data_IF_598049519444
#
_entry.id   IF_598049519444
#
_cell.length_a   1.000
_cell.length_b   1.000
_cell.length_c   1.000
_cell.angle_alpha   90.00
_cell.angle_beta   90.00
_cell.angle_gamma   90.00
#
_symmetry.space_group_name_H-M   'P 1'
#
loop_
_entity.id
_entity.type
_entity.pdbx_description
1 polymer ?
#
# COMPACT_ATOMS: atom_id res chain seq x y z
N UNK A 1 24.45 24.98 -29.38
CA UNK A 1 23.62 23.23 -28.99
C UNK A 1 23.30 22.80 -28.23
N UNK A 2 22.10 23.69 -27.10
CA UNK A 2 21.84 23.30 -25.63
C UNK A 2 21.63 21.49 -25.80
N UNK A 3 21.75 20.97 -25.32
CA UNK A 3 20.76 19.28 -24.69
C UNK A 3 20.03 19.74 -23.99
N UNK A 4 18.62 20.42 -23.93
CA UNK A 4 17.53 19.92 -23.49
C UNK A 4 17.45 18.48 -23.54
N UNK A 5 18.05 18.14 -22.00
CA UNK A 5 17.62 16.85 -21.40
C UNK A 5 15.95 16.70 -21.15
N UNK A 6 15.10 16.69 -21.94
CA UNK A 6 13.04 16.28 -21.59
C UNK A 6 13.77 15.60 -20.57
N UNK A 7 13.44 16.29 -18.81
CA UNK A 7 13.19 15.66 -18.16
C UNK A 7 11.49 15.10 -18.32
N UNK A 8 11.35 13.87 -19.65
CA UNK A 8 10.24 13.48 -19.23
C UNK A 8 9.78 12.93 -17.49
N UNK A 9 8.85 13.86 -17.21
CA UNK A 9 8.63 13.90 -15.70
C UNK A 9 8.88 12.62 -15.01
N UNK A 10 9.76 12.23 -14.64
CA UNK A 10 9.31 10.84 -13.48
C UNK A 10 8.41 11.08 -12.53
N UNK A 11 7.18 10.44 -12.95
CA UNK A 11 6.44 9.40 -12.49
C UNK A 11 6.21 8.87 -11.30
N UNK A 12 6.14 9.88 -9.79
CA UNK A 12 6.44 9.51 -8.52
C UNK A 12 5.64 8.23 -8.44
N UNK A 13 5.46 6.84 -8.04
CA UNK A 13 5.24 6.47 -7.05
C UNK A 13 5.60 6.27 -5.54
N UNK A 14 4.12 5.43 -4.78
CA UNK A 14 4.70 5.27 -3.47
C UNK A 14 3.98 4.40 -2.95
N UNK A 15 5.30 3.34 -2.25
CA UNK A 15 5.31 1.81 -1.90
C UNK A 15 5.05 2.09 -0.28
N UNK A 16 4.09 1.40 -0.10
CA UNK A 16 3.45 1.21 1.71
C UNK A 16 4.48 -0.15 1.98
N UNK A 17 5.23 -0.25 3.11
CA UNK A 17 5.97 -1.14 3.58
C UNK A 17 5.40 -1.27 4.97
N UNK A 18 5.09 -2.73 5.40
CA UNK A 18 4.81 -2.98 6.46
C UNK A 18 5.28 -3.69 7.33
N UNK A 19 6.02 -3.82 8.46
CA UNK A 19 6.79 -5.04 9.13
C UNK A 19 5.97 -5.29 10.22
N UNK A 20 5.26 -6.87 10.48
CA UNK A 20 4.54 -6.83 11.15
C UNK A 20 5.41 -7.59 12.80
N UNK A 21 4.58 -6.97 13.66
CA UNK A 21 5.11 -7.19 14.95
C UNK A 21 5.46 -8.39 15.82
N UNK A 22 4.79 -9.07 15.45
CA UNK A 22 4.38 -10.35 16.04
C UNK A 22 5.64 -11.62 15.62
N UNK A 23 5.91 -11.30 13.95
CA UNK A 23 6.94 -12.35 13.49
C UNK A 23 8.19 -11.65 12.79
N UNK A 24 8.07 -10.03 12.81
CA UNK A 24 9.27 -9.32 11.99
C UNK A 24 8.93 -9.61 10.14
N UNK A 25 8.05 -9.69 9.99
CA UNK A 25 7.75 -10.18 8.69
C UNK A 25 7.51 -8.63 7.68
N UNK A 26 7.74 -8.37 7.02
CA UNK A 26 8.24 -7.79 5.98
C UNK A 26 7.31 -7.80 4.57
N UNK A 27 6.22 -6.96 4.55
CA UNK A 27 5.15 -7.14 3.35
C UNK A 27 5.53 -5.73 2.62
N UNK A 28 5.60 -5.57 1.41
CA UNK A 28 5.28 -4.34 0.72
C UNK A 28 3.75 -4.75 -0.07
N UNK A 29 3.43 -3.66 0.02
CA UNK A 29 1.80 -3.32 -1.23
C UNK A 29 2.57 -2.57 -2.51
N UNK A 30 1.84 -2.95 -3.80
CA UNK A 30 2.38 -2.49 -5.03
C UNK A 30 2.46 -0.80 -4.99
N UNK A 31 3.15 -0.93 -5.97
CA UNK A 31 3.44 0.70 -6.16
C UNK A 31 1.72 1.49 -6.59
N UNK A 32 1.64 2.09 -5.82
CA UNK A 32 0.39 3.49 -5.74
C UNK A 32 1.05 4.86 -6.31
N UNK A 33 0.18 5.22 -7.32
CA UNK A 33 0.27 6.56 -8.32
C UNK A 33 -0.20 8.03 -7.09
N UNK A 34 -1.13 7.69 -6.13
CA UNK A 34 -1.76 8.05 -5.25
C UNK A 34 -1.19 8.30 -3.95
N UNK A 35 -0.66 9.76 -3.55
CA UNK A 35 0.17 9.27 -2.32
C UNK A 35 -1.01 9.45 -1.21
N UNK A 36 -1.95 10.57 -1.56
CA UNK A 36 -3.12 10.31 -0.34
C UNK A 36 -3.78 8.58 -0.15
N UNK A 37 -3.52 8.16 -1.34
CA UNK A 37 -4.20 6.31 -0.95
C UNK A 37 -2.89 5.96 -0.32
N UNK A 38 -1.62 6.09 -0.66
CA UNK A 38 -0.35 5.49 0.15
C UNK A 38 -0.65 5.70 2.18
N UNK A 39 -0.94 7.19 2.46
CA UNK A 39 -1.21 7.50 3.40
C UNK A 39 -2.75 7.14 3.90
N UNK A 40 -3.88 6.74 3.83
CA UNK A 40 -4.82 6.23 4.23
C UNK A 40 -4.40 4.78 4.40
N UNK A 41 -3.91 4.10 3.40
CA UNK A 41 -3.70 2.62 3.74
C UNK A 41 -2.74 2.46 5.20
N UNK A 42 -1.43 3.54 5.17
CA UNK A 42 -0.91 3.44 6.51
C UNK A 42 -1.50 3.80 7.28
N UNK A 43 -2.35 4.67 7.42
CA UNK A 43 -3.68 4.90 8.59
C UNK A 43 -4.42 3.79 8.96
N UNK A 44 -4.97 3.06 8.12
CA UNK A 44 -6.05 1.75 7.93
C UNK A 44 -5.17 0.59 8.70
N UNK A 45 -3.84 0.72 8.54
CA UNK A 45 -2.64 -0.43 9.04
C UNK A 45 -2.74 -0.16 10.14
N UNK A 46 -2.07 1.07 10.28
CA UNK A 46 -1.61 1.63 12.01
C UNK A 46 -3.05 1.10 12.88
N UNK A 47 -3.93 1.53 12.79
CA UNK A 47 -4.96 1.40 13.34
C UNK A 47 -5.50 -0.13 13.77
N UNK A 48 -5.43 -0.80 12.78
CA UNK A 48 -5.52 -2.16 12.98
C UNK A 48 -4.39 -3.05 13.45
N UNK A 49 -2.81 -2.55 13.55
CA UNK A 49 -2.17 -3.35 14.16
C UNK A 49 -0.84 -2.21 14.13
N UNK A 50 -1.45 -1.84 15.59
CA UNK A 50 -1.22 -0.65 16.13
C UNK A 50 0.87 -0.46 16.69
N UNK A 51 1.53 -1.77 16.89
CA UNK A 51 2.43 -2.41 16.83
C UNK A 51 3.29 -2.41 15.71
N UNK A 52 2.62 -2.46 14.49
CA UNK A 52 2.64 -2.85 13.06
C UNK A 52 4.00 -1.57 12.75
N UNK A 53 5.03 -1.47 12.49
CA UNK A 53 6.27 -0.72 12.03
C UNK A 53 5.57 -0.51 10.30
N UNK A 54 5.28 1.26 9.73
CA UNK A 54 4.94 1.38 8.45
C UNK A 54 5.06 2.39 7.99
N UNK A 55 6.01 2.18 7.00
CA UNK A 55 6.61 3.25 6.18
C UNK A 55 6.07 2.82 4.60
N UNK A 56 6.12 4.54 4.63
CA UNK A 56 6.16 4.73 2.75
C UNK A 56 7.12 5.61 2.39
N UNK A 57 7.66 4.35 1.39
CA UNK A 57 8.73 5.03 0.12
C UNK A 57 8.50 5.66 -0.92
N UNK A 58 9.01 6.68 -1.25
CA UNK A 58 8.60 7.43 -2.55
C UNK A 58 9.61 6.59 -3.54
N UNK A 59 9.17 6.59 -5.12
CA UNK A 59 9.87 5.79 -5.59
C UNK A 59 9.81 6.12 -7.34
N UNK A 60 10.52 5.98 -8.07
CA UNK A 60 10.83 6.46 -9.37
C UNK A 60 10.08 5.28 -10.41
N UNK A 61 8.85 6.09 -10.94
CA UNK A 61 8.07 4.84 -11.97
C UNK A 61 8.39 5.29 -13.36
N UNK A 62 8.78 4.25 -13.97
CA UNK A 62 9.46 3.98 -15.22
C UNK A 62 7.82 3.89 -15.96
N UNK A 63 8.12 4.06 -17.08
CA UNK A 63 7.29 4.12 -18.47
C UNK A 63 6.37 3.15 -18.90
N UNK A 64 7.44 1.43 -18.25
CA UNK A 64 7.00 0.14 -18.38
C UNK A 64 6.19 -0.20 -16.96
N UNK A 65 5.99 0.88 -15.73
CA UNK A 65 5.34 0.19 -14.81
C UNK A 65 4.46 1.10 -14.12
N UNK A 66 4.48 2.10 -14.64
CA UNK A 66 3.46 3.24 -14.70
C UNK A 66 1.89 2.82 -14.90
N UNK A 67 1.90 1.91 -15.88
CA UNK A 67 0.60 1.58 -16.28
C UNK A 67 -0.09 0.80 -15.11
N UNK A 68 0.84 -0.43 -14.77
CA UNK A 68 0.52 -1.02 -14.21
C UNK A 68 0.47 -0.48 -12.15
N UNK A 69 1.41 0.14 -12.23
CA UNK A 69 1.16 0.90 -10.81
C UNK A 69 -0.57 2.13 -10.89
N UNK A 70 -0.82 2.23 -12.44
CA UNK A 70 -2.25 2.85 -12.01
C UNK A 70 -3.17 2.09 -11.80
N UNK A 71 -3.47 1.10 -12.32
CA UNK A 71 -4.00 0.38 -12.42
C UNK A 71 -4.10 -0.75 -11.11
N UNK A 72 -3.52 -0.90 -10.16
CA UNK A 72 -3.07 -1.19 -9.16
C UNK A 72 -3.54 -0.25 -8.18
N UNK A 73 -3.71 1.29 -8.37
CA UNK A 73 -4.07 2.35 -7.28
C UNK A 73 -5.49 2.02 -7.55
N UNK A 74 -6.23 1.60 -8.94
CA UNK A 74 -7.70 1.88 -9.02
C UNK A 74 -8.45 0.83 -8.04
N UNK A 75 -7.42 -0.33 -8.04
CA UNK A 75 -8.23 -1.94 -7.44
C UNK A 75 -8.24 -1.26 -6.03
N UNK A 76 -6.83 -0.79 -5.53
CA UNK A 76 -6.62 -0.73 -3.83
C UNK A 76 -7.86 0.55 -3.84
N UNK A 77 -8.11 1.76 -4.47
CA UNK A 77 -8.74 2.74 -4.35
C UNK A 77 -10.44 1.81 -3.70
N UNK A 78 -10.32 1.01 -4.78
CA UNK A 78 -12.06 0.24 -4.95
C UNK A 78 -12.27 -0.32 -3.59
N UNK A 79 -11.15 -0.94 -3.60
CA UNK A 79 -10.96 -1.99 -1.96
C UNK A 79 -11.38 -1.26 -0.83
N UNK A 80 -10.60 0.05 -0.66
CA UNK A 80 -10.68 1.23 0.88
C UNK A 80 -12.16 1.50 0.63
N UNK A 81 -12.57 1.63 -0.56
CA UNK A 81 -13.69 2.31 -0.21
C UNK A 81 -14.92 1.45 0.06
N UNK A 82 -14.77 0.29 -0.44
CA UNK A 82 -15.50 -0.82 0.03
C UNK A 82 -15.41 -1.29 1.68
N UNK A 83 -14.18 -0.99 2.02
CA UNK A 83 -13.63 -1.34 3.13
C UNK A 83 -14.03 -0.56 4.23
N UNK A 84 -14.59 1.02 3.70
CA UNK A 84 -14.62 1.83 5.22
C UNK A 84 -16.17 1.82 5.37
N UNK A 85 -17.47 0.84 4.55
CA UNK A 85 -18.39 1.09 4.63
C UNK A 85 -18.73 -0.48 5.50
N UNK A 86 -17.39 -1.23 6.02
CA UNK A 86 -17.31 -2.28 7.25
C UNK A 86 -17.33 -1.81 8.76
N UNK A 87 -17.69 -2.15 9.50
CA UNK A 87 -17.35 -1.36 11.14
C UNK A 87 -16.62 -2.00 11.50
N UNK A 88 -14.86 -2.48 10.86
CA UNK A 88 -13.81 -2.50 11.01
C UNK A 88 -12.90 -2.00 9.91
N UNK A 89 -13.16 -1.02 9.24
CA UNK A 89 -12.54 -0.48 8.03
C UNK A 89 -10.75 -1.17 7.86
N UNK A 90 -10.14 -1.06 8.64
CA UNK A 90 -8.65 -1.84 8.56
C UNK A 90 -8.58 -3.44 8.42
N UNK A 91 -9.19 -4.06 9.65
CA UNK A 91 -9.47 -4.97 8.90
C UNK A 91 -10.36 -5.85 7.79
N UNK A 92 -10.95 -5.11 7.18
CA UNK A 92 -12.03 -5.67 5.94
C UNK A 92 -10.79 -5.52 4.84
N UNK A 93 -10.84 -4.15 4.69
CA UNK A 93 -9.30 -3.99 3.63
C UNK A 93 -8.34 -4.81 3.77
N UNK A 94 -7.54 -5.46 4.57
CA UNK A 94 -6.40 -6.23 5.01
C UNK A 94 -7.28 -7.69 4.60
N UNK A 95 -8.21 -8.19 5.05
CA UNK A 95 -8.86 -9.22 4.55
C UNK A 95 -9.59 -9.28 3.16
N UNK A 96 -9.44 -8.44 2.47
CA UNK A 96 -10.36 -8.37 1.43
C UNK A 96 -8.78 -8.41 -0.03
N UNK A 97 -8.06 -7.60 -0.20
CA UNK A 97 -6.22 -7.47 -0.33
C UNK A 97 -5.71 -8.57 -0.36
N UNK A 98 -5.68 -9.59 0.37
CA UNK A 98 -5.53 -10.81 0.56
C UNK A 98 -3.49 -10.49 0.96
N UNK A 99 -3.27 -8.87 1.35
CA UNK A 99 -1.74 -9.03 1.94
C UNK A 99 -1.74 -9.40 3.20
N UNK A 100 -2.78 -9.55 3.77
CA UNK A 100 -2.33 -10.26 5.02
C UNK A 100 -3.10 -11.39 5.57
N UNK A 101 -2.29 -12.48 5.28
CA UNK A 101 -2.99 -14.27 5.93
C UNK A 101 -3.71 -13.72 7.38
N UNK A 102 -5.20 -14.33 7.43
CA UNK A 102 -5.68 -14.20 8.63
C UNK A 102 -5.33 -14.87 9.55
N UNK A 103 -4.43 -15.71 9.23
CA UNK A 103 -4.02 -17.01 10.06
C UNK A 103 -3.10 -16.16 11.42
N UNK A 104 -3.43 -15.59 11.75
CA UNK A 104 -2.46 -15.06 12.77
C UNK A 104 -2.80 -14.99 14.58
N UNK A 105 -4.13 -15.80 14.00
CA UNK A 105 -4.58 -15.83 15.50
C UNK A 105 -5.62 -17.47 15.72
N UNK A 106 -4.63 -18.53 15.58
CA UNK A 106 -4.41 -19.34 16.07
C UNK A 106 -3.41 -20.16 16.45
N UNK A 107 -2.82 -19.63 17.08
CA UNK A 107 -1.42 -20.25 18.03
C UNK A 107 -1.62 -19.16 19.58
N UNK A 108 -2.38 -20.14 20.13
CA UNK A 108 -2.13 -20.77 21.38
C UNK A 108 -3.49 -21.41 22.11
N UNK A 109 -3.61 -22.69 21.63
CA UNK A 109 -4.12 -24.02 22.26
C UNK A 109 -3.45 -23.61 24.13
#
# INVERSE_FOLDING_TARGET
MIRQHLQQGASLGHVVTVCHPSDGRRRELPPLTIGGLALELAGMIRETMPAALVSIVRIDLTPNTRPKAEQQTHTIKRLVIEAREAEQPGHAFLSASGYWPQNALTAKE
#
